data_IF_842097020853
#
_entry.id   IF_842097020853
#
_cell.length_a   1.000
_cell.length_b   1.000
_cell.length_c   1.000
_cell.angle_alpha   90.00
_cell.angle_beta   90.00
_cell.angle_gamma   90.00
#
_symmetry.space_group_name_H-M   'P 1'
#
loop_
_entity.id
_entity.type
_entity.pdbx_description
1 polymer ?
#
# COMPACT_ATOMS: atom_id res chain seq x y z
N UNK A 1 -28.29 -59.88 0.33
CA UNK A 1 -27.72 -59.30 1.84
C UNK A 1 -26.65 -58.66 1.06
N UNK A 2 -25.41 -59.49 0.30
CA UNK A 2 -24.29 -59.14 0.21
C UNK A 2 -24.27 -58.03 -0.59
N UNK A 3 -25.28 -57.63 -1.48
CA UNK A 3 -25.59 -56.47 -2.33
C UNK A 3 -26.23 -54.99 -1.66
N UNK A 4 -26.87 -55.41 -0.81
CA UNK A 4 -27.01 -54.57 0.43
C UNK A 4 -26.16 -54.26 0.62
N UNK A 5 -25.32 -55.10 2.02
CA UNK A 5 -24.27 -54.50 1.94
C UNK A 5 -23.00 -54.02 1.49
N UNK A 6 -23.12 -54.04 0.00
CA UNK A 6 -21.85 -54.08 -1.05
C UNK A 6 -21.98 -52.03 -1.20
N UNK A 7 -23.55 -52.15 -1.34
CA UNK A 7 -24.50 -50.79 -1.07
C UNK A 7 -24.07 -49.59 -0.19
N UNK A 8 -24.31 -50.42 0.93
CA UNK A 8 -23.94 -49.91 2.24
C UNK A 8 -22.55 -49.01 1.89
N UNK A 9 -21.18 -49.95 1.90
CA UNK A 9 -20.31 -49.71 1.98
C UNK A 9 -19.97 -48.74 0.85
N UNK A 10 -20.16 -49.08 -0.43
CA UNK A 10 -20.43 -47.68 -1.45
C UNK A 10 -20.75 -46.00 -1.27
N UNK A 11 -21.91 -46.30 -0.30
CA UNK A 11 -22.65 -45.18 0.07
C UNK A 11 -22.36 -44.51 0.83
N UNK A 12 -21.20 -45.06 2.22
CA UNK A 12 -20.14 -44.46 3.27
C UNK A 12 -18.85 -43.99 2.31
N UNK A 13 -18.38 -44.91 1.56
CA UNK A 13 -16.83 -44.67 1.00
C UNK A 13 -17.30 -43.38 0.01
N UNK A 14 -18.04 -42.87 -0.32
CA UNK A 14 -19.11 -41.94 -1.75
C UNK A 14 -19.39 -40.89 -0.36
N UNK A 15 -19.53 -41.04 0.69
CA UNK A 15 -20.03 -39.57 1.54
C UNK A 15 -18.51 -39.34 2.63
N UNK A 16 -17.77 -40.42 2.55
CA UNK A 16 -16.37 -40.51 3.27
C UNK A 16 -15.73 -39.41 2.20
N UNK A 17 -15.21 -39.54 0.91
CA UNK A 17 -14.92 -38.66 0.16
C UNK A 17 -14.96 -37.40 -0.24
N UNK A 18 -16.27 -37.00 -0.06
CA UNK A 18 -16.86 -36.20 -0.13
C UNK A 18 -16.86 -35.07 0.67
N UNK A 19 -17.32 -35.49 2.23
CA UNK A 19 -16.37 -34.51 3.38
C UNK A 19 -14.85 -34.49 3.35
N UNK A 20 -14.28 -35.66 2.87
CA UNK A 20 -12.97 -35.19 2.84
C UNK A 20 -12.21 -34.14 1.88
N UNK A 21 -13.10 -34.12 1.13
CA UNK A 21 -12.82 -32.93 -0.15
C UNK A 21 -13.37 -30.92 0.73
N UNK A 22 -14.13 -31.26 1.08
CA UNK A 22 -14.70 -30.14 1.83
C UNK A 22 -13.37 -29.94 3.10
N UNK A 23 -13.10 -30.87 3.86
CA UNK A 23 -12.14 -30.73 4.84
C UNK A 23 -10.43 -30.33 4.10
N UNK A 24 -10.13 -30.56 3.13
CA UNK A 24 -9.16 -30.55 2.42
C UNK A 24 -8.92 -28.56 2.42
N UNK A 25 -10.43 -28.49 1.13
CA UNK A 25 -10.95 -27.50 0.90
C UNK A 25 -10.46 -25.96 1.84
N UNK A 26 -11.25 -26.55 3.46
CA UNK A 26 -11.50 -25.27 3.92
C UNK A 26 -9.69 -25.57 5.10
N UNK A 27 -9.16 -26.42 5.08
CA UNK A 27 -8.25 -26.92 5.49
C UNK A 27 -6.78 -25.47 4.88
N UNK A 28 -6.91 -26.10 3.46
CA UNK A 28 -6.30 -24.94 2.60
C UNK A 28 -6.70 -23.10 2.77
N UNK A 29 -7.63 -22.88 2.80
CA UNK A 29 -8.45 -21.54 3.39
C UNK A 29 -8.10 -20.66 4.30
N UNK A 30 -7.86 -21.76 5.22
CA UNK A 30 -7.23 -21.29 7.01
C UNK A 30 -5.69 -21.11 6.50
N UNK A 31 -5.09 -21.78 5.74
CA UNK A 31 -3.57 -21.99 5.49
C UNK A 31 -3.79 -20.30 4.92
N UNK A 32 -4.74 -19.82 3.64
CA UNK A 32 -4.50 -18.95 3.40
C UNK A 32 -4.75 -17.41 4.34
N UNK A 33 -6.02 -17.77 5.03
CA UNK A 33 -6.12 -16.26 5.75
C UNK A 33 -5.19 -16.24 7.05
N UNK A 34 -4.40 -17.27 7.52
CA UNK A 34 -3.14 -17.21 7.91
C UNK A 34 -1.96 -16.36 7.61
N UNK A 35 -2.25 -16.96 6.58
CA UNK A 35 -0.83 -16.62 5.88
C UNK A 35 -1.32 -14.79 5.44
N UNK A 36 -1.88 -14.38 5.01
CA UNK A 36 -2.45 -12.99 4.87
C UNK A 36 -2.48 -12.05 6.28
N UNK A 37 -3.42 -13.07 7.39
CA UNK A 37 -2.94 -11.70 8.62
C UNK A 37 -1.36 -11.75 8.96
N UNK A 38 -0.53 -12.47 9.31
CA UNK A 38 0.58 -12.72 9.74
C UNK A 38 1.28 -11.95 8.32
N UNK A 39 1.10 -11.82 7.13
CA UNK A 39 1.59 -10.81 6.06
C UNK A 39 1.24 -9.47 6.74
N UNK A 40 -0.01 -9.37 7.76
CA UNK A 40 -0.36 -8.20 7.57
C UNK A 40 0.20 -7.39 8.95
N UNK A 41 0.40 -8.57 9.91
CA UNK A 41 1.16 -8.01 11.25
C UNK A 41 2.47 -7.70 11.18
N UNK A 42 3.14 -8.40 9.56
CA UNK A 42 4.66 -8.10 9.83
C UNK A 42 4.27 -7.04 9.17
N UNK A 43 3.38 -6.32 8.21
CA UNK A 43 3.34 -4.94 7.99
C UNK A 43 3.58 -3.95 8.56
N UNK A 44 2.26 -4.15 9.59
CA UNK A 44 2.59 -3.22 10.66
C UNK A 44 3.42 -2.97 11.69
N UNK A 45 4.35 -4.27 11.84
CA UNK A 45 5.77 -4.06 12.75
C UNK A 45 6.79 -3.46 12.20
N UNK A 46 6.74 -3.58 10.94
CA UNK A 46 7.78 -2.77 10.19
C UNK A 46 7.34 -1.36 10.15
N UNK A 47 6.36 -0.77 9.90
CA UNK A 47 6.07 0.41 10.48
C UNK A 47 6.49 1.11 11.41
N UNK A 48 5.83 0.11 12.62
CA UNK A 48 6.47 0.40 14.16
C UNK A 48 8.15 0.48 14.48
N UNK A 49 8.53 -0.35 13.44
CA UNK A 49 10.11 -0.37 13.61
C UNK A 49 10.95 0.85 12.81
N UNK A 50 9.72 0.71 11.46
CA UNK A 50 10.48 2.51 10.78
C UNK A 50 10.18 3.68 11.06
N UNK A 51 9.41 3.94 12.55
CA UNK A 51 8.85 5.01 13.06
C UNK A 51 9.65 5.12 14.27
N UNK A 52 10.26 3.93 14.71
CA UNK A 52 11.36 4.22 16.19
C UNK A 52 12.58 4.34 15.08
N UNK A 53 12.76 3.92 14.18
CA UNK A 53 14.32 3.81 13.30
C UNK A 53 14.48 5.65 13.20
N UNK A 54 13.10 6.33 12.30
CA UNK A 54 13.34 7.76 12.16
C UNK A 54 13.29 8.52 12.93
N UNK A 55 12.72 8.61 14.29
CA UNK A 55 12.52 9.02 15.67
C UNK A 55 14.14 8.82 16.41
N UNK A 56 14.73 8.37 15.90
CA UNK A 56 15.80 7.75 16.60
C UNK A 56 17.21 8.58 15.53
N UNK A 57 16.84 8.81 14.45
CA UNK A 57 17.95 8.93 13.53
C UNK A 57 17.81 11.06 13.58
N UNK A 58 16.70 11.04 13.49
CA UNK A 58 16.08 13.02 13.36
C UNK A 58 16.61 12.92 15.47
N UNK A 59 16.61 12.19 16.35
CA UNK A 59 17.45 12.72 17.84
C UNK A 59 18.56 13.95 17.72
N UNK A 60 19.58 13.63 16.91
CA UNK A 60 20.62 13.91 16.49
C UNK A 60 20.84 15.31 15.29
N UNK A 61 19.97 14.97 14.54
CA UNK A 61 19.93 16.34 13.56
C UNK A 61 18.34 16.46 12.93
N UNK A 62 18.06 17.43 13.68
CA UNK A 62 16.72 18.09 13.32
C UNK A 62 16.40 18.76 12.11
N UNK A 63 17.49 19.64 11.67
CA UNK A 63 17.28 20.57 10.80
C UNK A 63 17.51 20.13 9.27
N UNK A 64 18.25 19.32 8.90
CA UNK A 64 17.87 18.46 7.22
C UNK A 64 17.92 17.08 7.64
N UNK A 65 17.12 16.57 6.74
CA UNK A 65 17.13 15.24 6.04
C UNK A 65 17.91 15.04 4.42
N UNK A 66 19.17 14.61 4.62
CA UNK A 66 19.78 14.28 3.11
C UNK A 66 19.11 13.72 2.07
N UNK A 67 18.92 13.43 0.58
CA UNK A 67 18.70 12.62 0.42
C UNK A 67 19.15 11.50 0.36
N UNK A 68 20.67 11.33 0.37
CA UNK A 68 21.93 9.92 0.46
C UNK A 68 21.71 9.56 1.65
N UNK A 69 20.96 9.80 2.44
CA UNK A 69 21.04 9.01 3.97
C UNK A 69 20.10 7.38 3.86
N UNK A 70 21.62 6.84 4.44
CA UNK A 70 21.30 5.22 4.44
C UNK A 70 20.13 4.72 4.38
N UNK A 71 19.00 5.13 5.46
CA UNK A 71 17.86 4.96 5.55
C UNK A 71 16.63 4.88 4.25
N UNK A 72 16.66 6.22 3.61
CA UNK A 72 16.59 5.72 2.11
C UNK A 72 17.26 4.99 0.89
N UNK A 73 18.36 4.74 1.06
CA UNK A 73 19.18 4.48 -0.25
C UNK A 73 18.74 2.80 0.15
N UNK A 74 19.50 2.24 1.26
CA UNK A 74 18.94 0.78 1.75
C UNK A 74 17.51 0.46 1.68
N UNK A 75 17.29 -0.81 0.91
CA UNK A 75 15.82 -1.82 1.34
C UNK A 75 16.21 -2.44 2.35
N UNK A 76 15.15 -2.53 3.17
CA UNK A 76 15.07 -3.56 4.20
C UNK A 76 15.38 -4.83 3.78
N UNK A 77 15.58 -6.15 3.64
CA UNK A 77 15.51 -7.10 3.15
C UNK A 77 15.73 -8.24 4.97
N UNK A 78 14.50 -9.03 5.19
CA UNK A 78 14.22 -10.10 6.56
C UNK A 78 13.63 -10.90 5.89
N UNK A 79 14.24 -12.44 5.71
CA UNK A 79 13.61 -13.63 5.93
C UNK A 79 13.12 -14.01 6.74
N UNK A 80 11.96 -14.61 6.80
CA UNK A 80 11.18 -15.25 7.72
C UNK A 80 10.79 -17.04 7.41
N UNK A 81 10.40 -17.46 7.78
CA UNK A 81 10.26 -18.95 8.25
C UNK A 81 9.42 -19.17 7.00
N UNK A 82 8.09 -18.28 6.35
CA UNK A 82 6.79 -18.74 5.44
C UNK A 82 7.65 -17.95 4.76
N UNK A 83 8.79 -16.98 4.40
CA UNK A 83 8.38 -16.11 3.22
C UNK A 83 9.41 -14.66 3.62
N UNK A 84 9.65 -14.21 2.04
CA UNK A 84 10.56 -12.49 2.62
C UNK A 84 9.70 -11.27 2.85
N UNK A 85 10.24 -10.38 3.02
CA UNK A 85 10.19 -9.05 3.47
C UNK A 85 11.08 -8.18 3.05
N UNK A 86 10.46 -6.88 2.12
CA UNK A 86 10.94 -6.29 0.87
C UNK A 86 10.49 -5.28 1.69
N UNK A 87 11.29 -3.94 2.23
CA UNK A 87 10.48 -2.75 2.46
C UNK A 87 11.68 -1.80 2.05
N UNK A 88 11.26 -0.67 1.44
CA UNK A 88 11.91 0.44 1.32
C UNK A 88 11.08 2.14 2.09
N UNK A 89 12.21 3.13 2.51
CA UNK A 89 11.51 4.23 2.97
C UNK A 89 11.92 5.31 1.78
N UNK A 90 10.76 5.89 1.61
CA UNK A 90 10.85 6.99 0.40
C UNK A 90 10.53 8.38 1.23
N UNK A 91 11.08 9.73 0.97
CA UNK A 91 10.37 11.07 1.14
C UNK A 91 9.52 11.11 0.65
N UNK A 92 8.24 11.29 0.86
CA UNK A 92 7.00 11.68 0.30
C UNK A 92 7.07 13.57 0.24
N UNK A 93 7.86 14.15 0.50
CA UNK A 93 7.97 15.49 0.17
C UNK A 93 9.16 16.18 -1.00
N UNK A 94 9.51 14.93 -1.72
CA UNK A 94 10.19 15.19 -2.82
C UNK A 94 9.88 14.82 -4.13
N UNK A 95 8.04 15.41 -4.13
CA UNK A 95 7.54 15.57 -5.05
C UNK A 95 6.79 16.74 -4.99
N UNK A 96 6.01 17.19 -6.48
CA UNK A 96 5.00 18.68 -5.94
C UNK A 96 3.86 17.92 -5.77
N UNK A 97 3.33 18.83 -4.51
CA UNK A 97 2.34 18.67 -3.42
C UNK A 97 1.27 19.19 -3.88
N UNK A 98 0.47 18.18 -5.02
CA UNK A 98 -0.68 19.32 -5.50
C UNK A 98 -1.69 19.30 -4.90
N UNK A 99 -1.90 19.46 -3.46
CA UNK A 99 -2.80 19.95 -2.14
C UNK A 99 -2.27 22.07 -1.70
N UNK A 100 -0.99 21.82 -2.84
CA UNK A 100 -0.76 22.91 -2.92
C UNK A 100 -1.18 23.98 -3.36
N UNK A 101 -2.00 23.82 -4.65
CA UNK A 101 -2.81 24.42 -5.83
C UNK A 101 -3.55 25.12 -5.17
N UNK A 102 -4.03 25.12 -3.72
CA UNK A 102 -5.45 26.05 -3.08
C UNK A 102 -5.15 26.39 -1.21
N UNK A 103 -5.46 27.17 -1.49
CA UNK A 103 -5.69 27.46 0.48
C UNK A 103 -6.31 27.60 0.55
N UNK A 104 -6.75 26.43 1.92
CA UNK A 104 -7.91 26.16 2.47
C UNK A 104 -7.83 27.51 4.31
N UNK A 105 -8.74 28.44 4.01
CA UNK A 105 -9.21 29.54 4.92
C UNK A 105 -10.45 29.93 4.73
N UNK A 106 -10.90 29.61 6.21
CA UNK A 106 -11.95 30.26 6.46
C UNK A 106 -13.63 29.68 5.76
N UNK A 107 -13.25 28.21 5.97
CA UNK A 107 -13.89 27.15 5.40
C UNK A 107 -13.82 27.17 3.77
N UNK A 108 -13.41 28.05 3.50
CA UNK A 108 -12.95 28.23 1.36
C UNK A 108 -11.92 27.68 1.45
N UNK A 109 -11.77 27.34 0.00
CA UNK A 109 -10.65 27.10 -0.88
C UNK A 109 -10.67 27.97 -1.51
N UNK A 110 -9.33 28.61 -1.47
CA UNK A 110 -8.91 29.43 -2.59
C UNK A 110 -7.86 29.32 -3.52
N UNK A 111 -7.97 29.16 -5.24
CA UNK A 111 -6.37 29.04 -5.68
C UNK A 111 -5.66 30.15 -5.63
N UNK A 112 -4.73 28.99 -5.43
CA UNK A 112 -3.24 29.58 -4.76
C UNK A 112 -2.18 29.81 -6.12
N UNK A 113 -2.08 30.53 -7.14
CA UNK A 113 -1.85 31.16 -8.20
C UNK A 113 -0.32 30.63 -8.72
N UNK A 114 0.24 30.92 -7.28
CA UNK A 114 2.14 31.10 -7.09
C UNK A 114 2.07 29.13 -7.49
N UNK A 115 1.47 28.21 -6.69
CA UNK A 115 1.77 27.01 -7.31
C UNK A 115 0.87 26.58 -8.32
N UNK A 116 -0.12 26.99 -8.65
CA UNK A 116 -0.50 26.67 -9.95
C UNK A 116 0.25 26.54 -11.10
N UNK A 117 0.69 28.29 -10.82
CA UNK A 117 1.97 28.54 -11.71
C UNK A 117 3.31 27.83 -11.66
N UNK A 118 3.39 27.28 -10.84
CA UNK A 118 4.89 26.43 -9.94
C UNK A 118 4.66 25.26 -11.17
N UNK A 119 3.12 24.19 -10.84
CA UNK A 119 2.97 23.17 -11.37
C UNK A 119 2.61 23.30 -12.88
N UNK A 120 1.94 23.81 -13.44
CA UNK A 120 2.10 24.15 -15.03
C UNK A 120 3.25 24.57 -15.57
N UNK A 121 4.26 24.92 -14.60
CA UNK A 121 5.74 25.09 -15.69
C UNK A 121 6.72 23.95 -15.53
N UNK A 122 5.95 22.97 -14.03
CA UNK A 122 6.60 21.86 -13.92
C UNK A 122 5.98 20.57 -14.78
N UNK A 123 4.97 20.71 -15.29
CA UNK A 123 4.22 19.91 -16.39
C UNK A 123 5.05 20.38 -17.98
N UNK A 124 4.96 22.09 -18.07
CA UNK A 124 5.79 22.53 -19.36
C UNK A 124 7.20 21.53 -19.29
N UNK A 125 7.98 21.54 -18.51
CA UNK A 125 8.87 20.87 -18.82
C UNK A 125 9.18 19.55 -18.95
N UNK A 126 8.38 19.11 -18.19
CA UNK A 126 8.14 17.53 -18.55
C UNK A 126 7.10 17.44 -20.56
N UNK A 127 7.25 17.98 -20.81
CA UNK A 127 6.46 18.40 -22.53
C UNK A 127 5.60 18.40 -22.47
N UNK A 128 3.88 18.47 -21.51
CA UNK A 128 3.03 18.00 -21.53
C UNK A 128 2.42 19.52 -22.44
N UNK A 129 1.97 19.17 -23.25
CA UNK A 129 0.58 20.04 -23.94
C UNK A 129 -0.23 21.17 -23.02
N UNK A 130 0.21 22.59 -23.83
CA UNK A 130 -0.20 23.51 -22.70
C UNK A 130 -2.20 23.16 -22.69
N UNK A 131 -2.68 23.01 -23.77
CA UNK A 131 -4.33 22.72 -23.49
C UNK A 131 -4.62 21.39 -22.57
N UNK A 132 -3.45 20.78 -22.24
CA UNK A 132 -3.59 19.38 -21.56
C UNK A 132 -3.35 19.72 -20.40
N UNK A 133 -2.31 20.76 -19.96
CA UNK A 133 -2.24 21.52 -18.81
C UNK A 133 -3.08 21.87 -18.45
N UNK A 134 -3.44 23.04 -18.90
CA UNK A 134 -4.87 23.82 -18.55
C UNK A 134 -6.18 23.06 -17.79
N UNK A 135 -6.30 22.40 -18.93
CA UNK A 135 -7.54 21.25 -18.42
C UNK A 135 -7.41 20.33 -17.64
N UNK A 136 -6.06 19.93 -17.45
CA UNK A 136 -5.60 19.60 -15.66
C UNK A 136 -5.71 19.99 -15.21
N UNK A 137 -4.92 20.88 -15.04
CA UNK A 137 -5.06 22.09 -13.63
C UNK A 137 -6.37 22.55 -13.17
N UNK A 138 -7.46 22.62 -14.12
CA UNK A 138 -8.85 23.19 -13.81
C UNK A 138 -9.03 21.83 -13.27
N UNK A 139 -9.25 20.57 -13.73
CA UNK A 139 -9.90 19.62 -13.27
C UNK A 139 -9.37 19.22 -11.82
N UNK A 140 -8.54 19.34 -11.63
CA UNK A 140 -7.51 19.08 -10.07
C UNK A 140 -8.30 20.54 -8.94
N UNK A 141 -8.16 21.71 -9.76
CA UNK A 141 -8.85 22.47 -8.97
C UNK A 141 -10.34 22.52 -8.38
N UNK A 142 -11.19 21.81 -9.69
CA UNK A 142 -12.56 21.25 -8.86
C UNK A 142 -12.66 20.08 -8.38
N UNK A 143 -11.63 19.37 -8.65
CA UNK A 143 -11.82 18.19 -7.61
C UNK A 143 -11.35 17.85 -5.91
N UNK A 144 -10.37 19.26 -5.93
CA UNK A 144 -10.15 19.89 -4.39
C UNK A 144 -11.40 20.62 -3.92
N UNK A 145 -11.98 21.12 -4.79
CA UNK A 145 -13.01 22.38 -3.85
C UNK A 145 -14.59 21.28 -3.94
N UNK A 146 -14.43 20.17 -4.36
CA UNK A 146 -15.82 19.26 -4.19
C UNK A 146 -16.15 19.06 -2.92
#
# INVERSE_FOLDING_TARGET
VLISVLLIVLILSAISVSIGKYYFLSFTREGYVDFQNNALQYSRNLETFAVHTINREFKFNKQFFPKNQVLLTQPIYIELENGTLHATLIDATNCFNINSLVDYRNKQYTANQEAISGFQKLLRLLKFDDNAIDSLTDQILDWIDA
#
